data_IF_203938085623
#
_entry.id   IF_203938085623
#
_cell.length_a   1.000
_cell.length_b   1.000
_cell.length_c   1.000
_cell.angle_alpha   90.00
_cell.angle_beta   90.00
_cell.angle_gamma   90.00
#
_symmetry.space_group_name_H-M   'P 1'
#
loop_
_entity.id
_entity.type
_entity.pdbx_description
1 polymer ?
#
# COMPACT_ATOMS: atom_id res chain seq x y z
N UNK A 1 22.16 -20.13 4.19
CA UNK A 1 20.62 -19.76 2.99
C UNK A 1 21.25 -20.79 1.85
N UNK A 2 20.63 -21.93 1.37
CA UNK A 2 20.73 -22.00 -0.39
C UNK A 2 20.31 -20.85 -1.10
N UNK A 3 21.13 -20.86 -2.53
CA UNK A 3 20.50 -19.98 -3.28
C UNK A 3 19.21 -20.15 -3.79
N UNK A 4 18.23 -19.41 -4.01
CA UNK A 4 16.88 -19.65 -4.94
C UNK A 4 16.92 -20.51 -6.23
N UNK A 5 18.50 -20.07 -6.82
CA UNK A 5 18.82 -20.93 -7.91
C UNK A 5 19.87 -22.14 -7.23
N UNK A 6 19.15 -23.15 -6.58
CA UNK A 6 20.23 -24.07 -5.91
C UNK A 6 19.15 -25.71 -6.88
N UNK A 7 20.21 -26.29 -7.32
CA UNK A 7 18.87 -27.43 -8.29
C UNK A 7 18.52 -28.18 -7.00
N UNK A 8 18.82 -28.33 -6.26
CA UNK A 8 18.40 -29.56 -5.15
C UNK A 8 16.65 -28.67 -4.31
N UNK A 9 17.07 -27.12 -3.93
CA UNK A 9 15.81 -26.78 -4.09
C UNK A 9 15.19 -26.58 -4.57
N UNK A 10 15.38 -26.12 -6.52
CA UNK A 10 14.42 -26.15 -7.30
C UNK A 10 13.43 -27.64 -7.32
N UNK A 11 14.04 -29.09 -6.95
CA UNK A 11 14.11 -30.28 -7.21
C UNK A 11 13.26 -30.31 -6.08
N UNK A 12 13.24 -29.79 -4.50
CA UNK A 12 12.20 -29.55 -3.52
C UNK A 12 11.11 -29.26 -3.98
N UNK A 13 11.15 -27.83 -4.68
CA UNK A 13 9.34 -27.28 -4.94
C UNK A 13 8.58 -27.99 -5.56
N UNK A 14 9.51 -28.39 -6.76
CA UNK A 14 8.64 -29.16 -7.72
C UNK A 14 7.64 -30.29 -6.90
N UNK A 15 8.89 -30.50 -6.07
CA UNK A 15 8.25 -31.88 -5.19
C UNK A 15 7.10 -31.70 -4.28
N UNK A 16 7.17 -30.16 -3.42
CA UNK A 16 6.14 -29.24 -2.61
C UNK A 16 4.67 -28.99 -3.50
N UNK A 17 5.00 -28.16 -5.17
CA UNK A 17 3.97 -27.78 -5.80
C UNK A 17 3.65 -28.98 -6.68
N UNK A 18 4.24 -29.90 -7.25
CA UNK A 18 3.63 -30.98 -8.29
C UNK A 18 3.25 -32.41 -7.22
N UNK A 19 3.92 -32.34 -6.66
CA UNK A 19 3.70 -33.98 -6.26
C UNK A 19 2.59 -33.84 -5.10
N UNK A 20 3.02 -33.34 -4.17
CA UNK A 20 2.24 -33.14 -2.60
C UNK A 20 1.20 -32.30 -2.54
N UNK A 21 1.00 -31.42 -3.74
CA UNK A 21 0.00 -30.64 -4.36
C UNK A 21 -0.46 -29.49 -2.90
N UNK A 22 0.93 -29.18 -2.76
CA UNK A 22 1.09 -28.37 -1.42
C UNK A 22 -0.19 -26.75 -1.55
N UNK A 23 -0.40 -26.21 -2.60
CA UNK A 23 -1.01 -25.27 -3.07
C UNK A 23 -2.64 -25.67 -2.79
N UNK A 24 -2.85 -26.48 -3.75
CA UNK A 24 -4.57 -27.03 -3.65
C UNK A 24 -5.03 -27.64 -2.39
N UNK A 25 -3.64 -28.25 -1.45
CA UNK A 25 -4.15 -28.42 -0.06
C UNK A 25 -4.17 -27.02 1.14
N UNK A 26 -3.59 -26.61 0.85
CA UNK A 26 -3.64 -25.15 1.69
C UNK A 26 -4.78 -24.37 1.06
N UNK A 27 -5.35 -24.09 0.26
CA UNK A 27 -6.40 -23.80 -0.23
C UNK A 27 -7.71 -24.56 0.10
N UNK A 28 -7.58 -25.53 0.17
CA UNK A 28 -8.79 -26.32 0.68
C UNK A 28 -9.12 -26.09 2.50
N UNK A 29 -7.55 -26.58 2.95
CA UNK A 29 -7.73 -25.86 4.10
C UNK A 29 -7.79 -24.63 4.98
N UNK A 30 -8.03 -23.61 4.11
CA UNK A 30 -8.30 -22.33 4.25
C UNK A 30 -10.10 -22.38 4.08
N UNK A 31 -10.62 -23.33 3.09
CA UNK A 31 -11.93 -23.14 3.11
C UNK A 31 -12.27 -24.46 4.25
N UNK A 32 -11.68 -24.97 4.95
CA UNK A 32 -12.32 -25.90 6.01
C UNK A 32 -13.16 -25.31 7.34
N UNK A 33 -14.60 -25.01 7.84
CA UNK A 33 -14.84 -24.27 9.13
C UNK A 33 -13.92 -25.32 10.13
N UNK A 34 -13.80 -26.51 10.58
CA UNK A 34 -14.10 -27.19 11.64
C UNK A 34 -12.50 -26.64 12.42
N UNK A 35 -11.55 -26.75 11.70
CA UNK A 35 -10.10 -26.91 12.36
C UNK A 35 -9.31 -25.50 12.28
N UNK A 36 -10.27 -24.10 11.69
CA UNK A 36 -8.83 -23.05 10.94
C UNK A 36 -9.04 -21.73 12.47
N UNK A 37 -8.28 -22.03 12.94
CA UNK A 37 -7.82 -21.08 14.19
C UNK A 37 -7.35 -19.99 13.40
N UNK A 38 -6.95 -18.86 13.58
CA UNK A 38 -6.25 -18.01 12.84
C UNK A 38 -4.47 -17.77 12.64
N UNK A 39 -3.90 -18.31 14.04
CA UNK A 39 -2.82 -18.74 13.73
C UNK A 39 -2.34 -20.17 12.54
N UNK A 40 -3.50 -21.08 12.42
CA UNK A 40 -3.19 -22.12 11.51
C UNK A 40 -3.81 -20.86 10.02
N UNK A 41 -4.68 -20.30 10.08
CA UNK A 41 -4.78 -19.52 9.17
C UNK A 41 -3.54 -18.59 8.53
N UNK A 42 -2.96 -18.24 9.21
CA UNK A 42 -1.56 -16.99 9.28
C UNK A 42 -0.44 -18.37 8.82
N UNK A 43 -0.12 -19.09 9.18
CA UNK A 43 0.81 -20.28 9.06
C UNK A 43 0.79 -20.81 7.56
N UNK A 44 -0.28 -20.87 7.01
CA UNK A 44 -0.84 -21.54 5.96
C UNK A 44 -0.70 -20.16 4.53
N UNK A 45 -1.03 -18.84 5.05
CA UNK A 45 -1.16 -18.09 4.28
C UNK A 45 0.35 -17.92 4.48
N UNK A 46 1.58 -17.65 5.27
CA UNK A 46 2.93 -17.64 5.18
C UNK A 46 3.63 -18.80 4.21
N UNK A 47 3.22 -19.41 4.25
CA UNK A 47 3.70 -20.94 3.46
C UNK A 47 3.61 -20.33 2.28
N UNK A 48 2.08 -20.31 1.74
CA UNK A 48 2.05 -19.43 0.39
C UNK A 48 2.71 -18.51 0.30
N UNK A 49 2.56 -17.50 0.71
CA UNK A 49 3.53 -16.24 0.72
C UNK A 49 4.80 -16.13 0.46
N UNK A 50 5.43 -17.43 1.16
CA UNK A 50 7.46 -17.40 0.97
C UNK A 50 7.30 -18.48 -0.25
N UNK A 51 6.28 -19.24 -0.83
CA UNK A 51 6.42 -19.96 -2.21
C UNK A 51 6.45 -19.14 -3.03
N UNK A 52 5.40 -17.95 -3.21
CA UNK A 52 5.09 -17.09 -3.78
C UNK A 52 6.51 -16.30 -4.26
N UNK A 53 7.15 -15.99 -3.04
CA UNK A 53 7.73 -15.35 -3.27
C UNK A 53 9.19 -15.32 -3.93
N UNK A 54 9.72 -16.95 -3.80
CA UNK A 54 10.72 -17.65 -3.58
C UNK A 54 10.75 -17.99 -5.03
N UNK A 55 10.18 -18.87 -5.74
CA UNK A 55 9.57 -19.44 -7.17
C UNK A 55 9.06 -19.20 -7.65
N UNK A 56 9.52 -18.72 -8.89
CA UNK A 56 8.76 -18.59 -10.29
C UNK A 56 7.92 -19.84 -10.82
N UNK A 57 6.70 -19.40 -11.42
CA UNK A 57 5.44 -20.77 -11.57
C UNK A 57 4.53 -20.56 -10.74
N UNK A 58 4.95 -20.32 -9.31
CA UNK A 58 4.17 -20.85 -8.58
C UNK A 58 2.47 -19.89 -8.32
N UNK A 59 3.00 -18.43 -8.96
CA UNK A 59 1.70 -18.11 -9.47
C UNK A 59 0.77 -18.44 -10.06
N UNK A 60 1.88 -19.29 -11.31
CA UNK A 60 0.29 -19.96 -12.19
C UNK A 60 -0.47 -20.75 -11.61
N UNK A 61 0.19 -21.91 -10.46
CA UNK A 61 -0.45 -22.92 -10.31
C UNK A 61 -1.40 -22.82 -9.19
N UNK A 62 -1.53 -20.89 -8.68
CA UNK A 62 -2.45 -20.48 -7.53
C UNK A 62 -3.04 -19.95 -8.18
N UNK A 63 -2.97 -19.42 -9.40
CA UNK A 63 -4.07 -18.51 -10.47
C UNK A 63 -4.82 -19.96 -11.01
N UNK A 64 -4.59 -20.91 -11.38
CA UNK A 64 -5.18 -22.17 -12.17
C UNK A 64 -6.24 -23.02 -10.86
N UNK A 65 -5.53 -22.78 -9.50
CA UNK A 65 -6.21 -23.60 -8.23
C UNK A 65 -7.63 -23.08 -8.12
N UNK A 66 -8.58 -23.61 -8.30
CA UNK A 66 -10.26 -23.80 -7.44
C UNK A 66 -10.73 -24.64 -6.94
N UNK A 67 -11.97 -24.25 -6.17
CA UNK A 67 -12.53 -25.30 -5.73
C UNK A 67 -14.16 -25.24 -5.75
N UNK A 68 -15.06 -26.41 -5.78
CA UNK A 68 -16.34 -25.71 -5.94
C UNK A 68 -17.06 -25.54 -4.60
N UNK A 69 -17.76 -23.56 -4.64
CA UNK A 69 -18.27 -23.59 -3.46
C UNK A 69 -19.48 -24.39 -2.99
N UNK A 70 -19.21 -24.94 -2.16
CA UNK A 70 -20.11 -25.72 -1.41
C UNK A 70 -20.64 -25.76 0.30
N UNK A 71 -21.91 -26.13 1.01
CA UNK A 71 -22.56 -25.80 1.90
C UNK A 71 -21.46 -25.80 3.50
N UNK A 72 -19.98 -26.61 3.00
CA UNK A 72 -19.29 -26.52 4.27
C UNK A 72 -18.12 -25.59 3.88
N UNK A 73 -17.46 -25.16 2.76
CA UNK A 73 -16.97 -24.12 2.35
C UNK A 73 -17.69 -22.68 3.10
N UNK A 74 -19.09 -21.94 2.91
CA UNK A 74 -20.02 -21.31 3.20
C UNK A 74 -19.79 -21.16 5.07
N UNK A 75 -19.66 -22.22 5.44
CA UNK A 75 -19.06 -22.01 7.16
C UNK A 75 -17.89 -21.43 7.46
N UNK A 76 -17.26 -21.63 6.64
CA UNK A 76 -15.88 -20.67 7.18
C UNK A 76 -15.87 -19.44 7.83
N UNK A 77 -15.30 -18.83 8.65
CA UNK A 77 -15.43 -17.72 9.42
C UNK A 77 -15.92 -16.35 8.13
N UNK A 78 -14.90 -16.33 7.31
CA UNK A 78 -14.96 -15.13 6.28
C UNK A 78 -15.91 -15.87 4.99
N UNK A 79 -16.82 -16.53 4.61
CA UNK A 79 -17.10 -17.49 4.22
C UNK A 79 -16.57 -17.17 2.11
N UNK A 80 -15.79 -17.72 2.13
CA UNK A 80 -15.08 -17.35 0.83
C UNK A 80 -16.15 -17.66 -0.27
N UNK A 81 -16.48 -16.62 -0.91
CA UNK A 81 -16.97 -16.50 -2.27
C UNK A 81 -16.42 -16.93 -3.57
N UNK A 82 -16.92 -17.53 -4.68
CA UNK A 82 -16.31 -17.32 -5.96
C UNK A 82 -16.60 -16.34 -6.89
N UNK A 83 -15.57 -16.15 -7.50
CA UNK A 83 -15.62 -14.50 -7.94
C UNK A 83 -16.54 -14.40 -9.49
N UNK A 84 -17.02 -13.47 -10.16
CA UNK A 84 -17.86 -13.94 -11.45
C UNK A 84 -17.25 -14.55 -12.25
N UNK A 85 -15.79 -14.18 -12.58
CA UNK A 85 -14.67 -14.75 -13.29
C UNK A 85 -14.74 -15.93 -13.37
N UNK A 86 -15.09 -16.57 -12.38
CA UNK A 86 -14.35 -18.18 -12.05
C UNK A 86 -15.13 -19.58 -12.28
N UNK A 87 -16.51 -19.29 -13.12
CA UNK A 87 -17.23 -20.42 -13.49
C UNK A 87 -17.90 -21.50 -11.96
N UNK A 88 -17.81 -20.32 -10.67
CA UNK A 88 -18.39 -20.42 -9.40
C UNK A 88 -17.55 -21.64 -8.90
N UNK A 89 -15.85 -21.27 -9.08
CA UNK A 89 -14.86 -21.99 -8.45
C UNK A 89 -14.34 -20.34 -7.28
N UNK A 90 -13.91 -21.12 -6.25
CA UNK A 90 -13.56 -20.45 -4.87
C UNK A 90 -11.84 -20.37 -4.96
N UNK A 91 -10.92 -19.32 -5.51
CA UNK A 91 -9.96 -19.30 -5.54
C UNK A 91 -9.13 -18.15 -4.84
N UNK A 92 -7.74 -18.48 -4.69
CA UNK A 92 -6.98 -17.75 -3.79
C UNK A 92 -7.36 -16.35 -3.84
N UNK A 93 -6.74 -15.69 -5.00
CA UNK A 93 -7.88 -14.19 -4.99
C UNK A 93 -8.61 -13.69 -3.69
N UNK A 94 -9.75 -14.76 -4.23
CA UNK A 94 -11.43 -14.74 -3.62
C UNK A 94 -10.85 -14.86 -2.09
N UNK A 95 -10.35 -16.09 -1.55
CA UNK A 95 -10.36 -16.27 -0.46
C UNK A 95 -9.38 -14.96 0.24
N UNK A 96 -8.12 -14.61 -0.27
CA UNK A 96 -7.28 -13.84 0.57
C UNK A 96 -8.47 -11.91 0.82
N UNK A 97 -8.75 -11.81 -0.39
CA UNK A 97 -10.59 -10.90 -0.56
C UNK A 97 -11.14 -11.00 0.98
N UNK A 98 -11.54 -12.23 1.39
CA UNK A 98 -12.53 -12.59 2.28
C UNK A 98 -12.06 -12.85 3.25
N UNK A 99 -10.90 -13.16 3.67
CA UNK A 99 -10.12 -13.28 4.82
C UNK A 99 -9.92 -11.75 4.95
N UNK A 100 -9.27 -11.01 4.25
CA UNK A 100 -8.93 -9.31 4.51
C UNK A 100 -10.07 -8.54 5.21
N UNK A 101 -11.12 -8.90 4.23
CA UNK A 101 -12.07 -8.22 5.22
C UNK A 101 -12.75 -8.86 6.25
N UNK A 102 -13.18 -10.36 6.66
CA UNK A 102 -12.77 -10.28 7.75
C UNK A 102 -12.09 -9.87 8.80
N UNK A 103 -10.63 -9.66 8.68
CA UNK A 103 -9.81 -9.78 9.39
C UNK A 103 -9.98 -7.82 9.68
N UNK A 104 -10.60 -7.13 8.55
CA UNK A 104 -10.43 -5.63 8.79
C UNK A 104 -12.25 -5.58 9.53
N UNK A 105 -12.85 -6.03 9.46
CA UNK A 105 -14.50 -5.75 9.69
C UNK A 105 -15.09 -6.81 10.37
N UNK A 106 -14.06 -6.97 11.50
CA UNK A 106 -14.30 -7.15 12.35
C UNK A 106 -14.86 -6.38 14.35
N UNK A 107 -15.66 -5.12 14.19
CA UNK A 107 -15.76 -4.64 15.16
C UNK A 107 -17.07 -5.25 16.05
N UNK A 108 -17.84 -6.16 15.96
CA UNK A 108 -18.63 -6.79 17.02
C UNK A 108 -17.99 -8.01 17.42
N UNK A 109 -16.43 -8.51 17.24
CA UNK A 109 -15.80 -9.52 18.20
C UNK A 109 -14.83 -8.59 19.15
N UNK A 110 -14.30 -9.12 20.12
CA UNK A 110 -14.01 -8.52 21.27
C UNK A 110 -12.61 -7.39 20.72
N UNK A 111 -12.86 -6.16 21.34
CA UNK A 111 -11.80 -5.24 20.51
C UNK A 111 -10.27 -5.78 20.30
N UNK A 112 -9.92 -5.40 19.43
CA UNK A 112 -8.07 -5.01 19.61
C UNK A 112 -7.54 -3.89 20.01
N UNK A 113 -7.22 -3.79 21.49
CA UNK A 113 -5.76 -4.50 21.55
C UNK A 113 -5.51 -5.37 22.77
N UNK A 114 -4.50 -6.12 22.45
CA UNK A 114 -3.80 -6.68 23.67
C UNK A 114 -4.65 -7.88 24.27
N UNK A 115 -4.75 -8.86 23.31
CA UNK A 115 -4.83 -9.90 23.65
C UNK A 115 -3.64 -10.87 22.67
N UNK A 116 -2.76 -11.73 24.19
CA UNK A 116 -1.24 -12.37 23.15
C UNK A 116 -1.90 -12.96 22.16
N UNK A 117 -3.26 -13.68 21.54
CA UNK A 117 -3.22 -14.35 20.41
C UNK A 117 -3.93 -14.06 19.23
N UNK A 118 -4.26 -12.48 19.27
CA UNK A 118 -5.09 -12.02 18.10
C UNK A 118 -4.08 -11.90 16.89
N UNK A 119 -4.13 -12.58 16.33
CA UNK A 119 -3.19 -12.79 14.85
C UNK A 119 -3.64 -12.16 13.67
N UNK A 120 -5.34 -11.32 13.58
CA UNK A 120 -5.52 -10.72 12.46
C UNK A 120 -4.88 -9.38 11.77
N UNK A 121 -4.13 -8.66 12.14
CA UNK A 121 -3.36 -7.63 11.90
C UNK A 121 -1.94 -8.45 11.27
N UNK A 122 -1.23 -9.38 11.87
CA UNK A 122 -0.30 -10.09 11.12
C UNK A 122 -0.80 -11.17 10.31
N UNK A 123 -2.12 -11.04 9.65
CA UNK A 123 -2.88 -11.94 8.87
C UNK A 123 -3.12 -10.98 7.89
N UNK A 124 -3.60 -9.72 8.24
CA UNK A 124 -3.63 -8.50 7.03
C UNK A 124 -2.10 -7.71 6.45
N UNK A 125 -1.22 -7.79 7.24
CA UNK A 125 0.06 -7.86 6.61
C UNK A 125 0.53 -8.84 6.11
N UNK A 126 0.56 -10.20 6.64
CA UNK A 126 0.78 -11.46 5.41
C UNK A 126 0.20 -11.57 3.98
N UNK A 127 -1.07 -11.09 4.14
CA UNK A 127 -2.21 -10.66 2.99
C UNK A 127 -1.28 -9.85 2.38
N UNK A 128 -1.36 -8.34 2.43
CA UNK A 128 -0.33 -7.53 2.43
C UNK A 128 0.82 -7.75 1.40
N UNK A 129 1.86 -8.69 2.11
CA UNK A 129 2.50 -8.89 2.06
C UNK A 129 2.85 -9.68 0.34
N UNK A 130 1.40 -10.93 0.42
CA UNK A 130 1.33 -11.96 -0.54
C UNK A 130 0.59 -10.97 -2.18
N UNK A 131 0.00 -10.22 -1.82
CA UNK A 131 -0.70 -9.27 -2.97
C UNK A 131 0.82 -8.12 -3.43
N UNK A 132 1.09 -8.00 -2.66
CA UNK A 132 2.89 -7.11 -2.94
C UNK A 132 3.58 -8.19 -3.51
N UNK A 133 4.18 -9.03 -3.12
CA UNK A 133 4.79 -10.17 -4.19
C UNK A 133 3.90 -11.00 -4.84
N UNK A 134 2.97 -10.69 -5.67
CA UNK A 134 2.18 -11.09 -7.00
C UNK A 134 2.89 -10.20 -7.89
N UNK A 135 2.67 -9.09 -7.72
CA UNK A 135 3.59 -7.78 -8.49
C UNK A 135 2.64 -7.09 -9.16
N UNK A 136 2.69 -5.87 -9.97
CA UNK A 136 2.14 -5.44 -10.41
C UNK A 136 0.33 -5.48 -11.37
N UNK A 137 0.95 -6.75 -12.25
CA UNK A 137 0.07 -7.08 -13.44
C UNK A 137 -0.87 -8.07 -12.37
N UNK A 138 -0.88 -8.39 -11.38
CA UNK A 138 -1.83 -9.19 -10.88
C UNK A 138 -3.03 -8.98 -9.81
N UNK A 139 -1.99 -7.82 -8.92
CA UNK A 139 -3.06 -6.92 -7.98
C UNK A 139 -3.61 -5.88 -9.00
N UNK A 140 -3.23 -6.02 -10.20
CA UNK A 140 -4.18 -5.20 -11.21
C UNK A 140 -5.15 -5.78 -11.80
N UNK A 141 -4.98 -7.04 -11.95
CA UNK A 141 -6.44 -8.18 -12.37
C UNK A 141 -7.38 -8.11 -10.97
N UNK A 142 -6.97 -8.33 -9.96
CA UNK A 142 -7.37 -8.28 -8.44
C UNK A 142 -8.13 -6.62 -8.43
N UNK A 143 -7.49 -5.46 -8.94
CA UNK A 143 -8.11 -3.98 -8.30
C UNK A 143 -8.61 -4.17 -9.82
N UNK A 144 -9.19 -5.04 -10.79
CA UNK A 144 -9.79 -4.49 -12.19
C UNK A 144 -11.00 -5.78 -12.42
N UNK A 145 -10.99 -6.73 -11.23
CA UNK A 145 -12.26 -7.38 -10.62
C UNK A 145 -13.19 -6.09 -10.63
N UNK A 146 -14.56 -6.19 -11.48
CA UNK A 146 -15.79 -5.58 -10.98
C UNK A 146 -16.42 -5.56 -9.72
N UNK A 147 -16.82 -4.89 -8.40
CA UNK A 147 -16.41 -4.00 -8.28
C UNK A 147 -14.47 -3.92 -7.98
N UNK A 148 -14.00 -3.17 -8.22
CA UNK A 148 -12.61 -3.00 -8.48
C UNK A 148 -12.40 -3.50 -6.75
N UNK A 149 -11.09 -4.12 -6.35
CA UNK A 149 -10.93 -4.59 -5.12
C UNK A 149 -10.80 -3.40 -4.11
N UNK A 150 -9.94 -2.26 -4.65
CA UNK A 150 -10.08 -1.11 -3.65
C UNK A 150 -11.67 -0.82 -3.54
N UNK A 151 -12.73 -0.48 -4.61
CA UNK A 151 -13.86 -0.32 -4.42
C UNK A 151 -14.66 -0.70 -3.76
N UNK A 152 -14.50 -1.99 -3.08
CA UNK A 152 -15.00 -3.25 -2.25
C UNK A 152 -14.53 -2.88 -0.41
N UNK A 153 -13.14 -2.63 -0.59
CA UNK A 153 -12.49 -2.53 0.14
C UNK A 153 -13.27 -1.00 1.25
N UNK A 154 -13.58 -0.11 0.29
CA UNK A 154 -14.25 1.15 0.88
C UNK A 154 -15.51 0.97 1.23
N UNK A 155 -16.41 -0.16 0.34
CA UNK A 155 -17.79 -0.19 0.66
C UNK A 155 -18.20 -1.07 1.45
N UNK A 156 -16.69 -2.09 2.06
CA UNK A 156 -17.04 -2.74 3.77
C UNK A 156 -16.38 -1.83 4.52
N UNK A 157 -16.17 -0.48 4.27
CA UNK A 157 -15.82 0.06 5.47
C UNK A 157 -14.34 -0.10 6.37
N UNK A 158 -13.87 -1.11 5.56
CA UNK A 158 -12.04 -1.93 6.03
C UNK A 158 -10.94 -0.63 5.95
N UNK A 159 -11.53 0.55 5.14
CA UNK A 159 -10.12 1.39 4.86
C UNK A 159 -9.72 2.01 6.30
N UNK A 160 -10.75 2.33 7.40
CA UNK A 160 -9.52 2.59 8.25
C UNK A 160 -9.08 2.10 8.98
N UNK A 161 -8.93 0.94 9.11
CA UNK A 161 -8.77 -0.18 9.80
C UNK A 161 -7.37 -0.56 9.28
N UNK A 162 -7.31 -0.73 7.97
CA UNK A 162 -6.57 -0.39 7.06
C UNK A 162 -5.25 0.63 7.18
N UNK A 163 -5.73 1.31 7.23
CA UNK A 163 -4.63 2.56 7.72
C UNK A 163 -4.40 2.67 9.07
N UNK A 164 -5.06 2.58 10.04
CA UNK A 164 -4.57 2.12 11.35
C UNK A 164 -3.46 0.84 11.61
N UNK A 165 -3.64 0.43 10.88
CA UNK A 165 -2.66 -1.21 10.91
C UNK A 165 -1.63 -0.85 10.31
N UNK A 166 -1.82 0.05 9.32
CA UNK A 166 0.11 0.62 8.81
C UNK A 166 0.27 2.03 9.68
N UNK A 167 -0.59 2.49 10.03
CA UNK A 167 0.25 3.72 10.90
C UNK A 167 0.68 3.46 12.13
N UNK A 168 0.23 1.76 12.86
CA UNK A 168 0.80 1.24 13.70
C UNK A 168 2.54 0.90 13.39
N UNK A 169 2.24 0.15 12.12
CA UNK A 169 3.32 -0.33 11.28
C UNK A 169 4.34 1.29 11.11
N UNK A 170 3.96 2.38 10.68
CA UNK A 170 5.15 3.43 10.69
C UNK A 170 5.56 3.93 12.23
N UNK A 171 4.44 4.07 13.34
CA UNK A 171 5.24 4.02 14.26
C UNK A 171 6.32 3.39 14.92
N UNK A 172 6.42 2.02 14.94
CA UNK A 172 7.20 0.98 14.91
C UNK A 172 8.63 1.16 14.46
N UNK A 173 8.57 1.99 13.33
CA UNK A 173 9.55 2.39 12.05
C UNK A 173 9.99 3.94 13.03
N UNK A 174 9.29 4.72 13.33
CA UNK A 174 9.36 6.16 13.28
C UNK A 174 9.87 6.21 15.03
N UNK A 175 9.76 5.69 15.72
CA UNK A 175 10.18 5.61 16.98
C UNK A 175 11.51 4.70 17.58
N UNK A 176 11.93 3.81 16.63
CA UNK A 176 13.35 3.26 16.51
C UNK A 176 14.50 3.76 16.08
N UNK A 177 14.76 4.29 17.04
CA UNK A 177 16.25 5.01 16.73
C UNK A 177 16.93 4.62 15.81
N UNK A 178 17.51 3.34 15.81
CA UNK A 178 18.27 2.37 14.50
C UNK A 178 17.29 1.58 13.64
N UNK A 179 17.76 1.79 12.35
CA UNK A 179 16.75 0.88 11.41
C UNK A 179 16.63 -0.58 11.83
N UNK A 180 15.28 -0.87 11.88
CA UNK A 180 14.63 -2.04 12.38
C UNK A 180 14.10 -3.31 11.27
N UNK A 181 15.02 -3.61 10.32
CA UNK A 181 14.81 -4.64 9.28
C UNK A 181 13.42 -5.54 9.23
N UNK A 182 12.99 -6.05 10.28
CA UNK A 182 12.17 -6.55 10.63
C UNK A 182 10.76 -5.33 10.09
N UNK A 183 10.57 -4.54 11.16
CA UNK A 183 9.94 -3.54 10.85
C UNK A 183 9.51 -2.88 9.60
N UNK A 184 10.70 -2.61 9.24
CA UNK A 184 10.33 -2.04 7.32
C UNK A 184 10.33 -3.29 6.70
N UNK A 185 10.78 -4.63 6.99
CA UNK A 185 9.90 -5.37 6.16
C UNK A 185 8.36 -5.44 6.35
N UNK A 186 7.61 -5.31 7.47
CA UNK A 186 6.28 -5.30 7.75
C UNK A 186 5.69 -4.15 6.95
N UNK A 187 6.24 -3.09 6.81
CA UNK A 187 5.64 -1.53 6.77
C UNK A 187 5.58 -0.90 5.44
N UNK A 188 6.67 -1.98 4.32
CA UNK A 188 6.75 -2.08 2.93
C UNK A 188 5.69 -2.54 2.28
N UNK A 189 4.83 -3.42 2.38
CA UNK A 189 3.91 -3.98 1.34
C UNK A 189 2.61 -2.83 2.14
N UNK A 190 2.67 -2.85 3.29
CA UNK A 190 1.36 -1.89 3.73
C UNK A 190 1.19 -0.82 2.61
N UNK A 191 2.90 0.22 2.87
CA UNK A 191 2.98 1.31 1.71
C UNK A 191 2.42 1.17 -0.03
N UNK A 192 3.40 -0.16 0.07
CA UNK A 192 2.86 -0.63 -1.38
C UNK A 192 1.61 -0.66 -2.08
N UNK A 193 0.80 -1.37 -1.20
CA UNK A 193 -0.65 -2.07 -1.47
C UNK A 193 -1.16 -0.40 -1.47
N UNK A 194 -1.37 0.52 -0.23
CA UNK A 194 -2.27 1.70 -0.06
C UNK A 194 -1.65 2.44 -1.62
N UNK A 195 -0.37 2.96 -1.92
CA UNK A 195 0.08 3.58 -3.08
C UNK A 195 -0.76 2.64 -4.12
N UNK A 196 -0.74 1.59 -4.14
CA UNK A 196 -1.36 0.76 -5.76
C UNK A 196 -2.91 0.51 -6.11
N UNK A 197 -3.68 0.81 -4.95
CA UNK A 197 -4.91 1.31 -4.40
C UNK A 197 -5.24 2.29 -4.71
N UNK A 198 -4.92 3.40 -4.08
CA UNK A 198 -5.09 4.75 -4.59
C UNK A 198 -4.33 5.24 -5.76
N UNK A 199 -3.60 5.10 -6.84
CA UNK A 199 -3.24 5.06 -7.45
C UNK A 199 -4.00 4.52 -9.52
N UNK A 200 -4.58 3.40 -9.04
CA UNK A 200 -5.51 2.48 -9.64
C UNK A 200 -6.57 2.51 -9.30
N UNK A 201 -7.61 3.03 -8.24
CA UNK A 201 -8.76 3.52 -7.99
C UNK A 201 -9.49 4.90 -6.99
N UNK A 202 -9.89 5.38 -8.49
CA UNK A 202 -10.56 6.79 -7.82
C UNK A 202 -11.05 6.81 -6.51
N UNK A 203 -12.54 5.65 -6.07
CA UNK A 203 -12.99 5.78 -4.89
C UNK A 203 -12.05 5.38 -3.89
N UNK A 204 -11.06 4.31 -3.96
CA UNK A 204 -10.67 3.98 -2.36
C UNK A 204 -9.05 5.19 -2.69
N UNK A 205 -8.64 5.95 -3.87
CA UNK A 205 -7.85 7.15 -3.83
C UNK A 205 -8.54 8.52 -2.72
N UNK A 206 -9.90 8.62 -2.94
CA UNK A 206 -10.51 9.83 -2.59
C UNK A 206 -10.93 9.57 -0.94
N UNK A 207 -11.48 8.12 -0.35
CA UNK A 207 -11.30 8.03 0.69
C UNK A 207 -10.28 7.76 1.64
N UNK A 208 -9.37 7.69 0.78
CA UNK A 208 -7.52 7.72 1.55
C UNK A 208 -7.65 9.37 1.51
N UNK A 209 -7.86 9.79 0.30
CA UNK A 209 -7.36 11.22 0.90
C UNK A 209 -8.19 12.14 1.90
N UNK A 210 -9.29 11.30 2.27
CA UNK A 210 -10.05 12.09 3.26
C UNK A 210 -9.48 11.54 5.08
N UNK A 211 -8.96 10.54 4.71
CA UNK A 211 -8.83 10.22 6.18
C UNK A 211 -7.16 10.75 6.26
N UNK A 212 -6.41 10.79 5.36
CA UNK A 212 -5.00 11.35 5.42
C UNK A 212 -5.14 13.15 5.36
N UNK A 213 -6.14 13.89 4.63
CA UNK A 213 -6.22 15.28 4.65
C UNK A 213 -7.49 15.53 4.77
N UNK A 214 -7.99 15.25 6.18
CA UNK A 214 -9.47 15.33 6.47
C UNK A 214 -9.96 16.68 6.11
N UNK A 215 -11.08 16.31 5.60
CA UNK A 215 -12.05 18.08 5.15
C UNK A 215 -12.51 19.15 5.73
N UNK A 216 -12.29 18.69 6.66
CA UNK A 216 -12.71 19.71 8.00
C UNK A 216 -11.15 20.75 8.13
N UNK A 217 -10.36 20.54 7.95
CA UNK A 217 -8.58 20.94 7.67
C UNK A 217 -8.00 21.55 6.32
N UNK A 218 -9.52 21.13 5.19
CA UNK A 218 -8.82 21.05 3.82
C UNK A 218 -9.15 23.15 3.69
N UNK A 219 -10.06 23.53 3.96
CA UNK A 219 -10.52 24.86 3.83
C UNK A 219 -9.39 26.28 4.53
N UNK A 220 -8.91 25.75 5.77
CA UNK A 220 -7.41 26.23 6.34
C UNK A 220 -6.67 26.17 5.64
N UNK A 221 -6.19 24.83 5.11
CA UNK A 221 -4.92 24.48 4.11
C UNK A 221 -4.90 25.46 2.73
N UNK A 222 -6.14 25.48 2.08
CA UNK A 222 -6.15 26.11 0.90
C UNK A 222 -6.41 27.71 1.06
N UNK A 223 -6.59 28.10 2.02
CA UNK A 223 -6.80 29.47 2.53
C UNK A 223 -4.83 29.69 2.66
N UNK A 224 -4.22 29.10 3.74
CA UNK A 224 -2.67 29.33 3.89
C UNK A 224 -2.17 29.09 2.32
N UNK A 225 -2.14 28.03 1.76
CA UNK A 225 -1.79 28.02 0.23
C UNK A 225 -1.97 28.77 -0.51
N UNK A 226 -2.88 29.33 -0.73
CA UNK A 226 -3.45 31.08 -1.30
C UNK A 226 -2.89 31.91 -0.67
N UNK A 227 -2.37 32.52 0.38
CA UNK A 227 -1.40 33.34 1.01
C UNK A 227 0.22 32.95 0.30
N UNK A 228 0.65 32.06 0.82
CA UNK A 228 2.15 31.52 0.59
C UNK A 228 2.46 31.41 -1.18
N UNK A 229 1.41 31.19 -1.94
CA UNK A 229 1.34 31.60 -3.24
C UNK A 229 1.27 33.12 -3.87
N UNK A 230 0.84 33.79 -3.09
CA UNK A 230 0.58 35.51 -2.81
C UNK A 230 2.16 35.64 -2.98
N UNK A 231 2.60 35.45 -1.48
CA UNK A 231 3.45 35.75 -1.18
C UNK A 231 4.85 35.36 -2.22
N UNK A 232 4.99 34.30 -2.36
CA UNK A 232 6.02 33.91 -3.45
C UNK A 232 5.87 34.50 -4.72
N UNK A 233 5.00 34.79 -5.43
CA UNK A 233 5.08 35.78 -6.31
C UNK A 233 5.28 36.96 -6.35
N UNK A 234 4.85 37.71 -4.85
CA UNK A 234 5.33 39.13 -5.22
C UNK A 234 6.74 39.31 -4.72
N UNK A 235 7.74 38.34 -4.29
CA UNK A 235 9.11 38.13 -4.10
C UNK A 235 9.64 37.84 -5.40
N UNK A 236 8.86 37.05 -6.30
CA UNK A 236 9.64 36.85 -7.93
C UNK A 236 9.62 38.13 -8.46
N UNK A 237 8.34 39.03 -8.33
CA UNK A 237 8.86 40.08 -9.36
C UNK A 237 9.35 41.00 -8.41
N UNK A 238 9.41 41.16 -7.77
CA UNK A 238 11.06 42.13 -6.85
C UNK A 238 12.59 41.46 -7.52
N UNK A 239 12.58 40.28 -7.98
CA UNK A 239 13.94 40.05 -8.54
C UNK A 239 14.32 39.55 -9.90
N UNK A 240 13.34 40.01 -10.78
CA UNK A 240 13.42 40.07 -12.03
C UNK A 240 13.51 41.32 -12.67
N UNK A 241 15.09 42.00 -12.83
CA UNK A 241 14.97 43.55 -13.18
C UNK A 241 16.07 42.83 -14.17
N UNK A 242 16.32 41.80 -14.76
CA UNK A 242 17.16 40.97 -15.65
C UNK A 242 17.31 39.42 -16.01
N UNK A 243 17.11 39.53 -17.49
CA UNK A 243 17.27 38.57 -18.44
C UNK A 243 15.09 38.17 -18.39
N UNK A 244 15.27 38.70 -19.89
CA UNK A 244 13.72 38.25 -20.52
C UNK A 244 14.03 37.02 -21.67
N UNK A 245 13.88 35.82 -21.11
CA UNK A 245 14.00 34.71 -21.51
C UNK A 245 12.29 34.14 -22.04
N UNK A 246 12.06 34.68 -23.04
CA UNK A 246 10.81 33.72 -23.56
C UNK A 246 10.39 32.33 -23.65
N UNK A 247 10.08 31.97 -22.42
CA UNK A 247 9.43 30.11 -23.00
C UNK A 247 8.31 29.88 -21.97
N UNK A 248 6.86 29.58 -23.27
CA UNK A 248 6.29 29.36 -23.05
C UNK A 248 5.26 28.16 -23.10
N UNK A 249 6.11 27.32 -22.10
CA UNK A 249 5.79 26.60 -21.88
C UNK A 249 5.68 25.94 -20.04
N UNK A 250 4.80 25.28 -19.65
CA UNK A 250 4.64 24.55 -18.55
C UNK A 250 4.27 24.76 -17.33
N UNK A 251 2.75 24.65 -17.07
CA UNK A 251 2.12 24.59 -15.95
C UNK A 251 2.29 23.46 -14.97
N UNK A 252 3.38 22.70 -15.70
CA UNK A 252 3.79 21.53 -14.56
C UNK A 252 5.50 21.59 -14.36
N UNK A 253 6.05 22.43 -14.21
CA UNK A 253 7.18 22.74 -13.75
C UNK A 253 6.98 23.53 -12.27
N UNK A 254 7.85 23.06 -11.32
CA UNK A 254 7.97 23.82 -10.17
C UNK A 254 8.82 24.64 -9.85
N UNK A 255 8.70 26.15 -9.48
CA UNK A 255 10.16 26.73 -9.84
C UNK A 255 10.90 26.43 -8.31
N UNK A 256 12.38 26.11 -9.23
CA UNK A 256 13.52 25.39 -7.69
C UNK A 256 13.71 26.03 -6.89
N UNK A 257 13.03 27.77 -6.65
CA UNK A 257 13.25 28.76 -6.19
C UNK A 257 11.94 29.08 -4.95
N UNK A 258 11.06 27.96 -4.77
CA UNK A 258 10.10 27.93 -3.68
C UNK A 258 10.63 27.39 -2.40
N UNK A 259 10.31 29.50 -1.61
CA UNK A 259 10.86 29.00 -0.44
C UNK A 259 10.02 28.21 0.58
N UNK A 260 9.11 27.63 -0.01
CA UNK A 260 8.30 26.53 1.15
C UNK A 260 8.82 24.92 1.33
N UNK A 261 9.81 25.40 2.35
CA UNK A 261 11.04 24.24 3.09
C UNK A 261 9.98 23.34 3.72
N UNK A 262 9.01 23.98 4.27
CA UNK A 262 8.31 22.90 5.17
C UNK A 262 6.66 22.49 4.89
N UNK A 263 6.20 21.56 5.28
CA UNK A 263 4.76 21.02 5.00
C UNK A 263 3.82 21.98 5.83
N UNK A 264 2.94 22.83 4.83
CA UNK A 264 1.89 23.62 5.51
C UNK A 264 1.30 23.46 6.90
N UNK A 265 0.73 21.94 6.63
CA UNK A 265 -0.32 21.67 7.74
C UNK A 265 -0.17 19.98 7.99
N UNK A 266 0.82 19.82 8.69
CA UNK A 266 1.26 18.54 8.90
C UNK A 266 1.79 18.48 10.44
N UNK A 267 0.73 18.47 11.39
CA UNK A 267 0.87 18.64 12.97
C UNK A 267 1.53 17.16 12.96
N UNK A 268 2.54 17.42 14.20
CA UNK A 268 3.13 15.93 14.96
C UNK A 268 2.30 14.71 15.11
N UNK A 269 2.68 13.68 15.04
CA UNK A 269 1.52 12.54 15.23
C UNK A 269 0.37 12.28 14.54
N UNK A 270 0.04 13.13 13.55
CA UNK A 270 -0.97 12.41 12.46
C UNK A 270 -0.45 11.86 11.65
N UNK A 271 -1.47 11.31 10.92
CA UNK A 271 -0.94 10.17 9.28
C UNK A 271 0.11 10.65 8.34
N UNK A 272 -0.41 11.66 8.39
CA UNK A 272 0.09 12.83 7.34
C UNK A 272 1.70 13.13 7.69
N UNK A 273 2.01 13.75 8.90
CA UNK A 273 2.84 13.80 9.08
C UNK A 273 4.10 13.08 9.24
N UNK A 274 3.37 11.71 9.10
CA UNK A 274 4.13 10.13 9.70
C UNK A 274 5.03 10.04 8.23
N UNK A 275 3.55 10.05 7.28
CA UNK A 275 4.15 9.84 5.74
C UNK A 275 5.03 10.63 5.01
N UNK A 276 4.89 11.85 5.64
CA UNK A 276 6.27 13.15 5.10
C UNK A 276 7.12 12.66 5.58
N UNK A 277 7.43 12.07 6.97
CA UNK A 277 8.46 11.65 8.10
C UNK A 277 9.31 10.66 6.89
N UNK A 278 8.40 9.67 6.38
CA UNK A 278 9.17 8.81 6.10
C UNK A 278 9.42 9.05 4.31
N UNK A 279 9.16 10.48 3.56
CA UNK A 279 9.93 10.57 2.39
C UNK A 279 11.00 10.81 2.57
N UNK A 280 11.55 11.03 3.90
CA UNK A 280 13.24 11.35 4.09
C UNK A 280 13.76 10.33 5.02
N UNK A 281 13.38 8.81 5.19
CA UNK A 281 13.91 7.72 5.62
C UNK A 281 14.54 6.98 4.63
N UNK A 282 15.81 6.64 5.50
CA UNK A 282 17.22 6.13 4.71
C UNK A 282 16.66 4.43 3.95
N UNK A 283 15.70 4.30 4.34
CA UNK A 283 15.39 3.22 3.16
C UNK A 283 14.33 3.20 2.13
N UNK A 284 15.58 2.98 1.22
CA UNK A 284 14.63 3.79 -0.10
C UNK A 284 13.38 3.00 -0.50
N UNK A 285 12.63 1.95 -0.25
CA UNK A 285 11.50 1.56 -0.44
C UNK A 285 10.52 2.00 0.13
N UNK A 286 10.84 2.37 1.39
CA UNK A 286 10.10 3.30 2.45
C UNK A 286 9.35 4.85 1.84
N UNK A 287 10.82 5.62 1.45
CA UNK A 287 10.34 6.93 1.30
C UNK A 287 10.41 6.72 -0.58
N UNK A 288 10.06 5.79 -1.16
CA UNK A 288 9.69 5.56 -2.74
C UNK A 288 8.18 5.83 -2.39
N UNK A 289 7.82 4.29 -1.44
CA UNK A 289 6.56 4.34 -1.27
C UNK A 289 5.76 5.11 -0.66
N UNK A 290 6.07 5.93 0.57
CA UNK A 290 5.54 6.96 1.29
C UNK A 290 5.21 8.20 0.33
N UNK A 291 6.37 8.56 -0.72
CA UNK A 291 6.22 9.32 -1.75
C UNK A 291 5.01 9.64 -2.75
N UNK A 292 5.63 7.97 -3.60
CA UNK A 292 4.29 8.03 -4.53
C UNK A 292 2.84 7.79 -3.93
N UNK A 293 2.89 7.27 -2.34
CA UNK A 293 1.41 7.35 -1.72
C UNK A 293 0.81 8.77 -2.12
N UNK A 294 1.36 9.63 -0.94
CA UNK A 294 1.40 11.10 -1.01
C UNK A 294 1.29 11.73 -2.31
N UNK A 295 2.16 11.32 -3.38
CA UNK A 295 2.11 11.78 -4.99
C UNK A 295 0.29 11.34 -5.77
N UNK A 296 0.09 10.10 -5.34
CA UNK A 296 -0.97 9.75 -5.86
C UNK A 296 -2.23 10.83 -5.21
N UNK A 297 -2.49 10.60 -3.92
CA UNK A 297 -3.32 11.49 -3.15
C UNK A 297 -3.68 13.05 -3.74
N UNK A 298 -2.31 13.13 -3.63
CA UNK A 298 -2.28 14.99 -4.68
C UNK A 298 -2.70 14.54 -5.85
N UNK A 299 -3.61 14.17 -6.37
CA UNK A 299 -3.32 13.65 -7.93
C UNK A 299 -2.64 14.55 -9.27
N UNK A 300 -1.43 13.66 -8.41
CA UNK A 300 -0.47 14.36 -9.52
C UNK A 300 0.03 15.44 -9.88
N UNK A 301 -0.47 16.59 -8.99
CA UNK A 301 -0.33 17.74 -9.04
C UNK A 301 0.97 18.16 -8.04
N UNK A 302 2.13 18.53 -8.86
CA UNK A 302 3.45 19.21 -8.36
C UNK A 302 3.15 20.41 -7.61
N UNK A 303 1.95 20.99 -7.77
CA UNK A 303 2.11 21.72 -6.86
C UNK A 303 1.34 21.90 -5.33
N UNK A 304 0.40 21.12 -5.36
CA UNK A 304 -0.36 20.44 -4.42
C UNK A 304 0.73 19.67 -3.33
N UNK A 305 1.14 18.96 -4.37
CA UNK A 305 2.33 18.08 -3.47
C UNK A 305 3.37 18.47 -2.52
N UNK A 306 4.13 19.65 -2.97
CA UNK A 306 5.27 20.52 -3.01
C UNK A 306 4.52 21.48 -0.90
N UNK A 307 2.64 21.62 -1.64
CA UNK A 307 2.33 22.63 -0.10
C UNK A 307 2.42 21.56 0.63
N UNK A 308 1.92 20.13 0.40
CA UNK A 308 1.68 19.16 1.23
C UNK A 308 2.60 19.10 2.28
N UNK A 309 4.16 18.23 1.30
CA UNK A 309 4.57 17.92 1.97
C UNK A 309 6.33 18.70 2.25
N UNK A 310 6.08 20.13 1.69
CA UNK A 310 7.31 21.32 1.70
C UNK A 310 8.15 20.47 0.92
N UNK A 311 8.81 21.63 0.05
CA UNK A 311 9.90 21.31 -1.14
C UNK A 311 11.05 20.73 -0.86
N UNK A 312 11.31 20.75 0.48
CA UNK A 312 12.70 19.64 1.30
C UNK A 312 12.46 18.28 0.92
N UNK A 313 11.59 18.08 1.59
CA UNK A 313 11.14 16.42 0.89
C UNK A 313 11.10 15.91 -0.48
N UNK A 314 9.94 17.01 -0.90
CA UNK A 314 9.48 16.83 -2.45
C UNK A 314 10.22 16.94 -3.42
N UNK A 315 11.46 17.53 -3.64
CA UNK A 315 12.36 17.64 -4.95
C UNK A 315 13.09 16.69 -5.43
N UNK A 316 13.76 15.61 -4.61
CA UNK A 316 14.41 14.80 -4.81
C UNK A 316 12.85 13.66 -5.47
N UNK A 317 12.14 13.53 -4.62
CA UNK A 317 10.84 12.59 -5.43
C UNK A 317 10.65 13.39 -7.13
N UNK A 318 10.77 14.47 -7.19
CA UNK A 318 9.84 15.59 -8.13
C UNK A 318 11.01 15.42 -9.06
N UNK A 319 12.13 15.43 -8.80
CA UNK A 319 13.64 15.64 -9.99
C UNK A 319 13.19 14.19 -10.42
N UNK A 320 13.09 13.04 -10.23
CA UNK A 320 13.02 11.40 -10.37
C UNK A 320 11.89 11.16 -10.85
N UNK A 321 11.04 12.28 -11.29
CA UNK A 321 9.94 12.01 -12.06
C UNK A 321 9.74 13.39 -13.16
N UNK A 322 10.93 14.31 -13.02
CA UNK A 322 11.52 14.92 -14.39
C UNK A 322 10.69 16.32 -14.11
N UNK A 323 9.99 16.92 -13.04
CA UNK A 323 9.05 17.86 -12.56
C UNK A 323 10.14 18.77 -12.29
N UNK A 324 11.23 18.52 -11.54
CA UNK A 324 11.99 19.69 -11.31
C UNK A 324 13.41 19.43 -11.76
N UNK A 325 14.47 20.61 -12.25
CA UNK A 325 15.38 20.37 -13.00
C UNK A 325 16.34 20.66 -11.77
N UNK A 326 16.94 19.58 -10.94
CA UNK A 326 17.76 19.41 -9.77
C UNK A 326 18.59 20.14 -10.53
N UNK A 327 19.90 21.18 -10.02
CA UNK A 327 21.32 21.75 -10.53
C UNK A 327 22.21 20.50 -10.83
N UNK A 328 22.47 20.02 -11.82
CA UNK A 328 23.80 19.10 -11.82
C UNK A 328 24.85 19.59 -11.62
N UNK A 329 25.26 19.45 -10.41
CA UNK A 329 26.85 19.71 -9.58
C UNK A 329 27.71 18.71 -10.57
N UNK A 330 28.06 19.27 -11.82
CA UNK A 330 29.50 18.95 -12.65
C UNK A 330 30.18 19.47 -12.32
#
# INVERSE_FOLDING_TARGET
>A
PRSPNDEDMQKTHQRLVDDLRFIPRALSLLTYPTQTSAPLTLSLIRNVHNLLASFEGTIKVVQQTGFPYDSTTAQAPWNPKPDENTNGLITYPSIFRDVLIWALNAPHLPPFPGSPQDKRPELVVEILGIIFAMGGTEVSRALHASPSFGTFLVEQEALPALLEIAQRQMDTVIDNIQVNDKAVSALVPSLAVLYKFSAGNPTFRDATKELVFPPAQEEEFWKLSKEQLLLNNQHQDAATDDNNDNNNNNNKQVPAKNNNMQPLDAPRGTLRWKLIHLMTWTESHIKRYASELLWALCEENPKEFVLRTGMGNAIGFLGAKGMVQIPNNN
#
